data_IF_611542642464
#
_entry.id   IF_611542642464
#
_cell.length_a   1.000
_cell.length_b   1.000
_cell.length_c   1.000
_cell.angle_alpha   90.00
_cell.angle_beta   90.00
_cell.angle_gamma   90.00
#
_symmetry.space_group_name_H-M   'P 1'
#
loop_
_entity.id
_entity.type
_entity.pdbx_description
1 polymer ?
#
# COMPACT_ATOMS: atom_id res chain seq x y z
N UNK A 1 -66.49 17.51 -49.06
CA UNK A 1 -65.83 16.43 -47.69
C UNK A 1 -64.88 15.74 -48.14
N UNK A 2 -63.98 15.82 -48.85
CA UNK A 2 -62.80 14.96 -48.98
C UNK A 2 -62.17 15.41 -48.93
N UNK A 3 -62.07 17.11 -48.61
CA UNK A 3 -59.84 17.99 -48.22
C UNK A 3 -59.90 17.53 -46.47
N UNK A 4 -60.99 17.93 -45.68
CA UNK A 4 -60.73 17.73 -44.92
C UNK A 4 -60.06 16.35 -43.65
N UNK A 5 -60.48 15.83 -44.57
CA UNK A 5 -60.40 13.96 -44.25
C UNK A 5 -58.54 13.31 -44.63
N UNK A 6 -58.12 14.20 -45.45
CA UNK A 6 -56.53 14.26 -45.94
C UNK A 6 -55.96 15.08 -45.12
N UNK A 7 -56.46 15.89 -44.81
CA UNK A 7 -55.37 16.83 -43.98
C UNK A 7 -55.24 16.47 -42.10
N UNK A 8 -56.66 15.81 -42.14
CA UNK A 8 -56.50 15.19 -40.57
C UNK A 8 -55.76 14.01 -40.77
N UNK A 9 -55.46 12.73 -41.64
CA UNK A 9 -54.67 11.89 -41.53
C UNK A 9 -53.33 12.44 -41.64
N UNK A 10 -52.93 13.34 -42.40
CA UNK A 10 -51.42 13.52 -42.98
C UNK A 10 -50.85 14.51 -41.56
N UNK A 11 -51.82 15.59 -40.56
CA UNK A 11 -51.46 15.80 -38.95
C UNK A 11 -51.19 14.59 -38.03
N UNK A 12 -52.04 13.75 -38.21
CA UNK A 12 -51.69 12.36 -37.39
C UNK A 12 -50.59 11.82 -37.58
N UNK A 13 -50.23 11.43 -38.60
CA UNK A 13 -49.36 10.73 -39.67
C UNK A 13 -47.75 11.61 -38.81
N UNK A 14 -47.47 12.71 -38.80
CA UNK A 14 -46.96 13.48 -38.76
C UNK A 14 -46.44 14.09 -37.18
N UNK A 15 -47.75 13.93 -36.56
CA UNK A 15 -47.15 13.72 -34.91
C UNK A 15 -46.87 12.75 -34.39
N UNK A 16 -47.13 11.11 -35.38
CA UNK A 16 -47.09 9.97 -34.81
C UNK A 16 -45.12 9.91 -35.13
N UNK A 17 -45.10 10.49 -36.23
CA UNK A 17 -43.74 10.40 -36.77
C UNK A 17 -42.54 11.08 -36.15
N UNK A 18 -43.05 12.11 -35.64
CA UNK A 18 -42.11 13.79 -34.68
C UNK A 18 -42.23 13.06 -33.49
N UNK A 19 -43.31 12.34 -32.92
CA UNK A 19 -42.84 11.12 -31.33
C UNK A 19 -42.10 10.44 -31.42
N UNK A 20 -41.67 9.33 -32.49
CA UNK A 20 -41.08 8.40 -33.08
C UNK A 20 -39.78 8.76 -33.01
N UNK A 21 -39.22 9.72 -33.91
CA UNK A 21 -38.24 10.65 -34.20
C UNK A 21 -37.90 11.23 -32.44
N UNK A 22 -38.09 11.91 -31.74
CA UNK A 22 -38.19 12.15 -30.09
C UNK A 22 -37.83 10.98 -29.17
N UNK A 23 -38.13 9.87 -29.40
CA UNK A 23 -38.40 8.59 -28.73
C UNK A 23 -37.10 7.93 -29.29
N UNK A 24 -36.22 7.97 -30.24
CA UNK A 24 -35.09 7.50 -30.98
C UNK A 24 -33.98 8.35 -30.65
N UNK A 25 -34.19 9.41 -30.33
CA UNK A 25 -33.16 10.20 -29.66
C UNK A 25 -32.78 10.32 -28.78
N UNK A 26 -34.06 10.19 -27.73
CA UNK A 26 -34.12 9.44 -26.34
C UNK A 26 -33.25 8.29 -26.04
N UNK A 27 -34.05 7.23 -26.54
CA UNK A 27 -32.93 5.73 -26.71
C UNK A 27 -31.36 6.04 -26.93
N UNK A 28 -31.22 6.93 -28.31
CA UNK A 28 -29.50 7.12 -28.66
C UNK A 28 -29.11 7.64 -27.04
N UNK A 29 -29.36 8.85 -26.78
CA UNK A 29 -29.20 10.16 -25.41
C UNK A 29 -28.52 8.61 -24.32
N UNK A 30 -29.76 7.77 -24.11
CA UNK A 30 -29.44 6.87 -22.66
C UNK A 30 -28.56 5.48 -23.33
N UNK A 31 -28.56 4.97 -24.31
CA UNK A 31 -27.46 4.24 -25.02
C UNK A 31 -26.07 4.96 -24.97
N UNK A 32 -25.53 6.10 -25.11
CA UNK A 32 -24.64 6.97 -25.40
C UNK A 32 -24.27 7.14 -23.70
N UNK A 33 -25.11 7.91 -22.66
CA UNK A 33 -24.84 7.92 -21.34
C UNK A 33 -24.55 6.77 -20.55
N UNK A 34 -25.12 5.51 -20.92
CA UNK A 34 -24.70 4.23 -20.74
C UNK A 34 -23.22 3.74 -21.14
N UNK A 35 -22.75 3.96 -22.37
CA UNK A 35 -21.72 3.70 -22.89
C UNK A 35 -20.33 4.57 -22.47
N UNK A 36 -20.95 5.66 -21.82
CA UNK A 36 -19.77 6.72 -21.44
C UNK A 36 -19.85 5.99 -19.82
N UNK A 37 -21.18 5.92 -19.26
CA UNK A 37 -20.78 5.29 -17.43
C UNK A 37 -20.46 4.24 -17.38
N UNK A 38 -20.11 3.04 -18.57
CA UNK A 38 -20.00 1.90 -18.37
C UNK A 38 -18.38 2.00 -18.95
N UNK A 39 -18.23 2.73 -19.87
CA UNK A 39 -16.27 3.13 -20.25
C UNK A 39 -15.35 4.22 -19.43
N UNK A 40 -16.36 4.30 -17.92
CA UNK A 40 -15.72 4.93 -16.67
C UNK A 40 -15.51 4.18 -15.60
N UNK A 41 -16.12 2.69 -15.84
CA UNK A 41 -15.74 1.84 -14.89
C UNK A 41 -14.53 0.98 -15.93
N UNK A 42 -13.94 1.97 -15.94
CA UNK A 42 -12.28 1.15 -15.80
C UNK A 42 -11.97 0.86 -14.40
N UNK A 43 -12.08 -0.47 -14.07
CA UNK A 43 -11.72 -0.87 -12.81
C UNK A 43 -9.81 -0.76 -13.00
N UNK A 44 -9.59 0.18 -12.04
CA UNK A 44 -7.99 0.47 -12.12
C UNK A 44 -7.74 -0.60 -11.43
N UNK A 45 -7.40 -1.18 -11.63
CA UNK A 45 -6.56 -2.84 -11.21
C UNK A 45 -5.05 -2.53 -10.95
N UNK A 46 -5.14 -1.93 -9.27
CA UNK A 46 -4.06 -1.45 -8.75
C UNK A 46 -3.09 -2.56 -9.04
N UNK A 47 -1.97 -1.95 -10.41
CA UNK A 47 -0.67 -2.98 -10.08
C UNK A 47 -0.03 -3.69 -9.68
N UNK A 48 -0.69 -4.92 -8.59
CA UNK A 48 -0.11 -5.39 -7.38
C UNK A 48 1.14 -6.23 -7.90
N UNK A 49 2.08 -6.66 -7.22
CA UNK A 49 3.28 -7.12 -7.78
C UNK A 49 3.59 -7.95 -6.38
N UNK A 50 4.40 -9.89 -6.45
CA UNK A 50 4.75 -9.86 -5.58
C UNK A 50 6.49 -9.84 -5.85
N UNK A 51 7.43 -9.91 -4.87
CA UNK A 51 8.20 -10.32 -4.60
C UNK A 51 9.09 -10.86 -3.94
N UNK A 52 9.56 -12.20 -4.01
CA UNK A 52 10.03 -13.15 -3.39
C UNK A 52 11.57 -13.65 -3.27
N UNK A 53 12.49 -12.69 -2.19
CA UNK A 53 13.67 -12.16 -2.08
C UNK A 53 14.21 -13.82 -1.24
N UNK A 54 15.36 -13.81 -0.93
CA UNK A 54 16.00 -14.53 -0.32
C UNK A 54 15.68 -14.19 1.51
N UNK A 55 15.64 -12.91 1.72
CA UNK A 55 15.56 -12.23 3.19
C UNK A 55 13.81 -12.05 3.24
N UNK A 56 13.00 -11.76 2.87
CA UNK A 56 11.97 -11.56 3.19
C UNK A 56 10.82 -11.80 1.48
N UNK A 57 9.82 -11.67 1.83
CA UNK A 57 8.65 -11.62 1.09
C UNK A 57 7.92 -10.50 0.88
N UNK A 58 7.60 -9.61 -0.37
CA UNK A 58 6.75 -7.87 -0.79
C UNK A 58 5.64 -8.40 -1.35
N UNK A 59 4.43 -7.95 -0.52
CA UNK A 59 3.24 -7.39 -2.10
C UNK A 59 3.19 -6.40 -2.00
N UNK A 60 3.73 -5.83 -3.08
CA UNK A 60 3.47 -4.44 -3.48
C UNK A 60 2.80 -3.60 -4.64
N UNK A 61 2.26 -2.78 -4.43
CA UNK A 61 1.54 -1.41 -5.43
C UNK A 61 2.56 -0.80 -6.04
N UNK A 62 2.50 -0.78 -7.21
CA UNK A 62 3.38 0.30 -8.30
C UNK A 62 2.29 1.45 -8.82
N UNK A 63 1.46 1.75 -8.54
CA UNK A 63 0.11 2.69 -8.02
C UNK A 63 0.34 3.54 -7.28
N UNK A 64 0.93 2.85 -5.97
CA UNK A 64 1.13 3.76 -4.30
C UNK A 64 3.02 3.72 -4.57
N UNK A 65 3.43 3.21 -5.27
CA UNK A 65 4.60 3.14 -5.26
C UNK A 65 5.39 2.77 -3.87
N UNK A 66 4.84 1.77 -2.77
CA UNK A 66 4.61 1.33 -1.82
C UNK A 66 4.43 -0.07 -1.60
N UNK A 67 5.31 -0.72 -0.34
CA UNK A 67 5.10 -1.71 -0.25
C UNK A 67 3.41 -2.03 0.65
N UNK A 68 2.58 -2.50 0.39
CA UNK A 68 1.77 -3.25 0.86
C UNK A 68 1.47 -4.38 1.96
N UNK A 69 2.06 -5.24 1.98
CA UNK A 69 2.72 -6.13 3.13
C UNK A 69 4.17 -6.46 3.34
N UNK A 70 4.96 -6.70 4.14
CA UNK A 70 6.13 -7.57 4.37
C UNK A 70 6.32 -8.34 5.00
N UNK A 71 6.69 -9.37 5.09
CA UNK A 71 6.94 -10.88 5.95
C UNK A 71 8.41 -11.25 5.57
N UNK A 72 8.82 -11.57 6.89
CA UNK A 72 10.32 -11.68 7.44
C UNK A 72 10.66 -12.94 8.59
N UNK A 73 11.63 -13.15 8.49
CA UNK A 73 12.01 -14.28 9.63
C UNK A 73 13.29 -13.45 10.28
N UNK A 74 13.20 -12.85 11.59
CA UNK A 74 14.50 -13.07 12.19
C UNK A 74 15.90 -13.53 12.46
N UNK A 75 16.52 -13.47 11.29
CA UNK A 75 17.32 -14.66 11.53
C UNK A 75 18.63 -14.58 11.87
N UNK A 76 19.41 -12.92 12.56
CA UNK A 76 20.36 -13.01 13.15
C UNK A 76 20.01 -11.77 14.58
N UNK A 77 19.89 -12.40 16.01
CA UNK A 77 19.87 -11.91 17.10
C UNK A 77 20.98 -10.75 17.29
N UNK A 78 22.46 -10.94 17.00
CA UNK A 78 23.30 -10.05 16.68
C UNK A 78 23.60 -10.06 15.37
N UNK A 79 24.40 -9.32 15.35
CA UNK A 79 25.03 -9.36 13.60
C UNK A 79 25.93 -7.53 13.45
N UNK A 80 27.48 -7.97 13.11
CA UNK A 80 28.42 -7.15 13.25
C UNK A 80 28.50 -7.16 11.52
N UNK A 81 27.86 -6.98 10.47
CA UNK A 81 27.60 -6.73 9.20
C UNK A 81 27.83 -4.91 9.25
N UNK A 82 28.75 -3.85 8.63
CA UNK A 82 28.60 -2.42 8.58
C UNK A 82 27.47 -2.44 7.44
N UNK A 83 27.11 -1.53 7.50
CA UNK A 83 25.83 -1.32 6.50
C UNK A 83 26.63 0.35 5.81
N UNK A 84 27.63 0.59 6.07
CA UNK A 84 28.35 2.06 5.34
C UNK A 84 28.25 1.84 3.72
N UNK A 85 27.68 2.76 3.22
CA UNK A 85 28.08 2.46 1.87
C UNK A 85 26.92 2.02 1.30
N UNK A 86 26.05 1.44 1.96
CA UNK A 86 24.49 0.97 1.58
C UNK A 86 23.74 1.95 1.28
N UNK A 87 23.26 1.86 -0.09
CA UNK A 87 21.94 2.89 0.01
C UNK A 87 20.85 2.33 -0.85
N UNK A 88 19.68 3.09 -1.15
CA UNK A 88 18.45 2.13 -1.11
C UNK A 88 18.63 2.85 -3.00
N UNK A 89 18.23 1.23 -3.64
CA UNK A 89 18.40 0.89 -4.99
C UNK A 89 16.70 0.59 -5.45
N UNK A 90 16.94 0.71 -7.00
CA UNK A 90 15.24 0.50 -7.42
C UNK A 90 15.80 -0.90 -8.46
N UNK A 91 14.75 -1.61 -7.93
CA UNK A 91 14.69 -3.33 -8.44
C UNK A 91 14.27 -2.97 -10.43
N UNK A 92 15.11 -3.33 -11.27
CA UNK A 92 14.70 -3.32 -12.70
C UNK A 92 13.32 -4.26 -12.66
N UNK A 93 12.62 -3.41 -13.69
CA UNK A 93 11.20 -3.62 -14.07
C UNK A 93 10.08 -3.14 -12.69
N UNK A 94 10.74 -2.91 -11.79
CA UNK A 94 9.25 -2.10 -11.25
C UNK A 94 9.58 -0.80 -11.41
N UNK A 95 7.75 -0.26 -11.04
CA UNK A 95 8.07 0.98 -10.55
C UNK A 95 7.63 1.43 -9.03
N UNK A 96 8.63 1.84 -8.44
CA UNK A 96 8.89 2.05 -6.83
C UNK A 96 9.31 3.67 -6.88
N UNK A 97 9.03 4.25 -5.81
CA UNK A 97 9.35 5.25 -4.48
C UNK A 97 10.80 5.18 -5.31
N UNK A 98 11.46 6.30 -5.03
CA UNK A 98 13.02 6.61 -5.06
C UNK A 98 13.65 8.33 -4.20
N UNK A 99 14.60 8.32 -4.67
CA UNK A 99 15.36 9.40 -3.60
C UNK A 99 14.54 10.62 -3.91
N UNK A 100 13.67 11.18 -5.16
CA UNK A 100 12.76 12.19 -5.00
C UNK A 100 11.61 12.17 -3.99
N UNK A 101 11.00 11.21 -3.48
CA UNK A 101 9.95 11.01 -2.39
C UNK A 101 10.39 11.30 -1.28
N UNK A 102 11.77 11.12 -1.20
CA UNK A 102 11.94 11.37 0.33
C UNK A 102 12.95 12.68 0.46
N UNK A 103 12.76 13.84 -0.97
CA UNK A 103 13.29 15.44 -0.78
C UNK A 103 12.26 15.82 -0.07
N UNK A 104 12.93 16.94 0.83
CA UNK A 104 12.16 18.04 1.51
C UNK A 104 10.62 17.55 2.22
N UNK A 105 10.54 16.86 2.96
CA UNK A 105 9.62 16.16 3.56
C UNK A 105 10.41 15.54 5.18
N UNK A 106 9.21 15.07 5.11
CA UNK A 106 9.71 14.33 7.37
C UNK A 106 9.37 13.16 6.81
N UNK A 107 9.99 12.11 5.99
CA UNK A 107 9.78 11.17 5.95
C UNK A 107 11.12 10.55 5.31
N UNK A 108 11.39 9.49 5.86
CA UNK A 108 12.75 8.98 5.89
C UNK A 108 12.71 7.60 5.25
N UNK A 109 13.70 6.73 4.42
CA UNK A 109 13.39 5.39 3.73
C UNK A 109 13.09 4.85 4.89
N UNK A 110 11.82 4.46 5.53
CA UNK A 110 11.60 3.09 6.50
C UNK A 110 11.52 1.79 5.84
N UNK A 111 12.87 1.39 6.43
CA UNK A 111 12.75 -0.24 6.14
C UNK A 111 11.56 -0.92 6.84
N UNK A 112 10.83 -1.90 5.90
CA UNK A 112 9.82 -2.46 6.10
C UNK A 112 10.15 -3.90 7.21
N UNK A 113 11.62 -4.74 6.56
CA UNK A 113 12.47 -5.93 6.92
C UNK A 113 13.58 -5.23 7.19
N UNK A 114 13.59 -5.00 8.49
CA UNK A 114 15.09 -4.26 8.90
C UNK A 114 16.28 -4.97 8.66
N UNK A 115 17.45 -4.27 7.66
CA UNK A 115 18.66 -5.23 7.70
C UNK A 115 19.20 -5.44 9.09
N UNK A 116 18.96 -4.95 10.13
CA UNK A 116 19.67 -5.39 11.49
C UNK A 116 18.99 -6.93 11.91
N UNK A 117 17.88 -7.56 11.47
CA UNK A 117 17.81 -8.72 11.23
C UNK A 117 18.14 -9.20 10.97
N UNK A 118 19.28 -9.46 9.55
CA UNK A 118 19.83 -9.87 8.86
C UNK A 118 20.97 -9.64 9.11
N UNK A 119 21.86 -8.95 9.89
CA UNK A 119 23.41 -8.48 9.54
C UNK A 119 24.25 -9.47 9.75
N UNK A 120 23.79 -10.70 10.15
CA UNK A 120 24.76 -11.70 10.66
C UNK A 120 25.45 -12.08 8.95
N UNK A 121 24.53 -12.26 7.66
CA UNK A 121 24.90 -12.29 6.10
C UNK A 121 25.98 -11.88 5.97
N UNK A 122 26.46 -12.22 4.50
CA UNK A 122 27.63 -11.08 3.94
C UNK A 122 26.79 -9.63 3.57
N UNK A 123 27.54 -9.06 2.81
CA UNK A 123 27.43 -7.71 2.45
C UNK A 123 26.26 -7.74 1.52
N UNK A 124 26.27 -8.49 0.62
CA UNK A 124 25.72 -8.77 -0.54
C UNK A 124 24.30 -9.33 -0.38
N UNK A 125 24.21 -10.31 0.05
CA UNK A 125 22.97 -10.21 0.70
C UNK A 125 22.15 -9.49 1.48
N UNK A 126 22.68 -9.17 2.50
CA UNK A 126 22.58 -7.86 3.05
C UNK A 126 21.47 -6.19 2.27
N UNK A 127 22.35 -6.19 1.23
CA UNK A 127 22.15 -4.95 0.31
C UNK A 127 20.80 -5.77 -0.25
N UNK A 128 20.01 -6.40 -0.51
CA UNK A 128 18.66 -6.74 -0.45
C UNK A 128 17.94 -5.68 -0.11
N UNK A 129 18.18 -6.25 1.32
CA UNK A 129 17.24 -5.64 2.10
C UNK A 129 17.35 -3.72 1.76
N UNK A 130 18.27 -2.88 1.05
CA UNK A 130 18.24 -1.84 0.78
C UNK A 130 17.31 -1.84 -0.33
N UNK A 131 16.59 -2.28 -0.92
CA UNK A 131 15.56 -2.70 -2.03
C UNK A 131 14.39 -1.55 -1.78
N UNK A 132 13.55 -0.95 -2.63
CA UNK A 132 12.80 0.33 -2.55
C UNK A 132 11.72 -0.60 -2.44
N UNK A 133 11.69 -1.60 -2.57
CA UNK A 133 10.21 -2.83 -2.20
C UNK A 133 10.35 -3.10 -0.99
N UNK A 134 11.17 -2.78 0.04
CA UNK A 134 11.07 -2.80 1.71
C UNK A 134 11.18 -1.97 2.08
N UNK A 135 11.14 -0.83 1.16
CA UNK A 135 10.94 0.73 1.84
C UNK A 135 9.60 1.49 1.69
N UNK A 136 9.16 2.25 2.23
CA UNK A 136 8.07 3.08 2.70
C UNK A 136 8.23 4.21 3.37
N UNK A 137 7.49 5.60 3.38
CA UNK A 137 7.45 6.61 3.49
C UNK A 137 7.35 6.47 4.73
N UNK A 138 8.03 6.49 5.75
CA UNK A 138 7.88 6.58 7.53
C UNK A 138 8.26 7.72 8.10
N UNK A 139 7.35 8.26 8.83
CA UNK A 139 8.01 9.57 9.43
C UNK A 139 9.13 9.59 10.19
N UNK A 140 10.20 10.51 10.68
CA UNK A 140 11.51 10.24 10.66
C UNK A 140 11.41 9.89 12.30
N UNK A 141 10.18 10.38 12.94
CA UNK A 141 10.32 10.27 14.85
C UNK A 141 9.64 9.25 14.77
N UNK A 142 9.00 8.56 13.90
CA UNK A 142 8.87 6.99 14.02
C UNK A 142 9.66 5.95 13.83
N UNK A 143 10.31 6.23 12.63
CA UNK A 143 11.06 5.70 12.24
C UNK A 143 12.06 5.18 13.01
N UNK A 144 12.85 6.65 13.55
CA UNK A 144 14.53 6.51 14.42
C UNK A 144 13.51 6.63 15.68
N UNK A 145 12.45 6.49 16.29
CA UNK A 145 12.09 5.98 17.83
C UNK A 145 11.40 4.97 18.03
N UNK A 146 10.26 4.98 18.05
CA UNK A 146 9.67 3.53 18.55
C UNK A 146 9.59 2.11 17.60
N UNK A 147 9.50 2.35 16.18
CA UNK A 147 9.91 1.56 15.56
C UNK A 147 11.15 0.51 15.80
N UNK A 148 12.03 1.84 15.88
CA UNK A 148 13.66 1.36 16.02
C UNK A 148 13.79 0.43 17.08
N UNK A 149 13.20 0.58 18.29
CA UNK A 149 13.03 0.09 19.43
C UNK A 149 12.50 -1.10 19.13
N UNK A 150 11.10 -1.27 18.71
CA UNK A 150 10.30 -2.35 18.24
C UNK A 150 11.33 -3.72 17.51
N UNK A 151 11.37 -2.89 16.66
CA UNK A 151 13.26 -3.75 15.91
C UNK A 151 13.96 -4.32 16.43
N UNK A 152 14.73 -3.78 17.67
CA UNK A 152 15.41 -4.52 19.29
C UNK A 152 14.81 -5.45 19.67
N UNK A 153 13.33 -5.22 20.20
CA UNK A 153 12.51 -6.19 20.69
C UNK A 153 12.25 -7.64 19.88
N UNK A 154 12.34 -7.48 18.81
CA UNK A 154 12.16 -8.53 17.69
C UNK A 154 13.48 -9.37 18.08
N UNK A 155 14.93 -8.85 17.55
CA UNK A 155 15.90 -9.20 17.98
C UNK A 155 16.41 -9.96 19.37
N UNK A 156 15.32 -9.58 20.55
CA UNK A 156 15.58 -10.08 21.69
C UNK A 156 15.12 -11.01 21.91
N UNK A 157 13.71 -10.92 21.37
CA UNK A 157 12.85 -12.29 20.81
C UNK A 157 13.90 -13.52 20.47
N UNK A 158 14.63 -13.46 19.33
CA UNK A 158 14.94 -14.32 18.43
C UNK A 158 16.63 -15.30 19.25
N UNK A 159 16.85 -13.75 19.92
CA UNK A 159 17.70 -14.98 21.29
C UNK A 159 16.97 -15.87 22.73
N UNK A 160 15.84 -15.86 22.25
CA UNK A 160 15.34 -17.13 23.19
C UNK A 160 14.29 -18.01 22.92
N UNK A 161 13.77 -17.21 21.26
CA UNK A 161 12.98 -18.09 20.28
C UNK A 161 13.83 -18.71 19.27
N UNK A 162 14.20 -19.85 18.97
CA UNK A 162 14.37 -20.39 17.60
C UNK A 162 13.67 -19.88 16.23
N UNK A 163 12.09 -19.12 16.10
CA UNK A 163 11.99 -18.82 15.06
C UNK A 163 11.18 -17.22 15.25
N UNK A 164 11.56 -15.97 14.76
CA UNK A 164 11.32 -15.54 15.43
C UNK A 164 9.96 -14.32 13.93
N UNK A 165 8.88 -14.86 13.68
CA UNK A 165 8.26 -14.25 12.34
C UNK A 165 7.79 -13.13 12.36
N UNK A 166 7.61 -11.99 11.29
CA UNK A 166 7.66 -10.96 11.47
C UNK A 166 6.21 -10.71 9.65
N UNK A 167 5.50 -10.10 10.26
CA UNK A 167 4.33 -9.37 9.49
C UNK A 167 4.24 -7.85 9.59
N UNK A 168 4.47 -7.50 8.54
CA UNK A 168 4.12 -5.41 8.57
C UNK A 168 3.06 -5.43 7.35
N UNK A 169 2.16 -4.38 7.86
CA UNK A 169 0.88 -4.14 6.85
C UNK A 169 0.79 -2.81 6.80
N UNK A 170 1.11 -2.51 5.63
CA UNK A 170 1.14 -0.85 5.36
C UNK A 170 -0.31 -0.22 5.24
N UNK A 171 -0.88 0.33 5.79
CA UNK A 171 -2.47 1.14 5.65
C UNK A 171 -2.33 2.30 4.79
N UNK A 172 -3.28 2.93 4.07
CA UNK A 172 -3.43 4.07 3.79
C UNK A 172 -4.93 4.50 4.10
N UNK A 173 -5.41 5.89 3.73
CA UNK A 173 -6.13 6.42 4.13
C UNK A 173 -7.14 6.68 2.88
N UNK A 174 -8.61 6.71 3.27
CA UNK A 174 -9.34 7.15 1.75
C UNK A 174 -9.27 8.13 1.20
N UNK A 175 -8.24 9.13 1.64
CA UNK A 175 -8.28 10.16 0.92
C UNK A 175 -6.55 10.32 1.18
N UNK A 176 -5.96 9.59 0.01
CA UNK A 176 -4.75 9.81 -0.50
C UNK A 176 -4.16 10.96 -0.65
N UNK A 177 -3.05 11.14 0.54
CA UNK A 177 -2.27 11.85 0.28
C UNK A 177 -0.43 11.83 -0.38
N UNK A 178 0.41 12.60 -1.67
CA UNK A 178 1.42 12.17 -2.08
C UNK A 178 2.52 13.02 -1.77
N UNK A 179 3.58 12.17 -1.83
CA UNK A 179 5.00 12.96 -1.67
C UNK A 179 5.26 13.64 -3.07
N UNK A 180 5.99 14.74 -3.55
CA UNK A 180 6.36 15.53 -4.32
C UNK A 180 6.57 14.39 -5.53
N UNK A 181 7.24 13.97 -5.50
CA UNK A 181 7.55 12.63 -6.00
C UNK A 181 6.78 11.80 -6.94
N UNK A 182 6.08 11.45 -5.84
CA UNK A 182 4.65 10.55 -6.57
C UNK A 182 4.21 9.60 -5.71
N UNK A 183 4.72 9.38 -4.81
CA UNK A 183 4.54 8.31 -4.04
C UNK A 183 3.70 8.21 -3.05
N UNK A 184 2.68 7.49 -3.06
CA UNK A 184 1.33 7.56 -1.52
C UNK A 184 2.18 7.51 -0.34
N UNK A 185 1.57 8.28 0.18
CA UNK A 185 2.17 8.21 2.23
C UNK A 185 1.32 7.37 2.62
N UNK A 186 1.72 6.41 3.15
CA UNK A 186 1.29 5.50 4.30
C UNK A 186 0.38 6.37 5.57
N UNK A 187 -0.66 5.79 5.89
CA UNK A 187 -1.35 6.14 6.85
C UNK A 187 -1.01 5.73 8.15
N UNK A 188 -0.16 4.85 7.98
CA UNK A 188 0.35 3.75 9.49
C UNK A 188 0.83 2.70 9.01
N UNK A 189 1.09 2.11 9.82
CA UNK A 189 1.65 0.46 9.54
C UNK A 189 1.04 -0.09 11.42
N UNK A 190 0.73 -1.62 10.57
CA UNK A 190 0.81 -2.90 11.85
C UNK A 190 1.37 -3.76 11.58
N UNK A 191 2.44 -3.80 12.85
CA UNK A 191 3.47 -4.69 12.72
C UNK A 191 2.38 -6.13 13.75
N UNK A 192 3.06 -7.31 13.32
CA UNK A 192 2.64 -8.53 13.86
C UNK A 192 3.62 -9.13 14.37
N UNK A 193 4.72 -9.91 15.20
CA UNK A 193 5.19 -10.82 15.94
C UNK A 193 4.68 -12.25 16.33
N UNK A 194 5.30 -13.35 15.65
CA UNK A 194 5.07 -14.04 16.50
C UNK A 194 6.78 -14.76 16.52
N UNK A 195 6.34 -15.32 17.76
CA UNK A 195 7.61 -16.20 18.82
C UNK A 195 7.30 -17.11 19.69
N UNK A 196 7.73 -18.86 18.74
CA UNK A 196 6.82 -19.67 20.13
C UNK A 196 5.37 -19.77 19.98
N UNK A 197 4.57 -20.24 20.79
CA UNK A 197 3.22 -19.72 20.85
C UNK A 197 2.78 -18.16 21.31
N UNK A 198 3.74 -17.44 21.50
CA UNK A 198 3.36 -15.97 21.78
C UNK A 198 2.96 -15.00 20.42
N UNK A 199 2.36 -13.73 20.61
CA UNK A 199 1.98 -13.12 19.23
C UNK A 199 1.67 -12.03 19.77
N UNK A 200 2.33 -11.30 19.30
CA UNK A 200 2.07 -9.50 20.03
C UNK A 200 1.58 -9.02 18.37
N UNK A 201 0.93 -7.69 18.55
CA UNK A 201 0.77 -6.70 17.49
C UNK A 201 0.51 -5.59 18.04
N UNK A 202 1.34 -4.52 17.25
CA UNK A 202 1.64 -3.29 17.08
C UNK A 202 0.85 -2.42 15.90
N UNK A 203 0.45 -0.79 16.51
CA UNK A 203 0.11 -0.43 15.40
C UNK A 203 0.11 1.32 15.74
N UNK A 204 1.07 2.04 15.04
CA UNK A 204 1.39 3.11 14.45
C UNK A 204 0.68 3.83 13.38
N UNK A 205 0.33 4.74 14.06
CA UNK A 205 0.07 6.57 13.14
C UNK A 205 1.05 6.03 12.60
N UNK A 206 1.19 7.34 11.28
CA UNK A 206 2.94 7.88 10.34
C UNK A 206 2.67 8.92 10.86
N UNK A 207 2.94 9.34 11.98
CA UNK A 207 2.86 10.70 12.28
C UNK A 207 3.97 11.19 13.24
N UNK A 208 4.11 12.27 13.93
CA UNK A 208 5.24 12.41 14.79
C UNK A 208 4.96 12.01 16.48
N UNK A 209 5.76 11.20 16.67
CA UNK A 209 5.72 10.26 17.42
C UNK A 209 7.13 10.31 18.33
N UNK A 210 7.84 11.66 18.82
CA UNK A 210 9.18 12.08 19.32
C UNK A 210 8.74 11.46 21.01
N UNK A 211 9.10 10.89 21.63
CA UNK A 211 9.28 10.51 23.01
C UNK A 211 8.14 9.67 23.65
N UNK A 212 7.73 9.03 22.33
CA UNK A 212 6.57 7.74 22.89
C UNK A 212 7.22 6.49 22.99
N UNK A 213 6.90 5.62 23.74
CA UNK A 213 7.32 4.28 23.96
C UNK A 213 6.67 3.13 22.70
N UNK A 214 7.61 2.21 22.36
CA UNK A 214 7.27 0.99 21.33
C UNK A 214 6.04 0.81 22.19
N UNK A 215 5.62 0.57 23.18
CA UNK A 215 4.93 -0.09 23.73
C UNK A 215 3.71 0.09 23.69
N UNK A 216 3.69 1.50 24.07
CA UNK A 216 2.62 2.00 24.17
C UNK A 216 1.61 1.73 22.93
N UNK A 217 1.75 1.38 22.08
CA UNK A 217 1.50 0.80 20.43
C UNK A 217 0.90 -0.47 20.70
N UNK A 218 0.76 -1.34 21.61
CA UNK A 218 0.91 -2.90 21.46
C UNK A 218 -1.10 -2.43 21.87
N UNK A 219 -1.57 -3.21 20.57
CA UNK A 219 -2.83 -3.79 20.64
C UNK A 219 -3.57 -5.26 20.77
N UNK A 220 -4.77 -5.45 21.86
CA UNK A 220 -4.99 -6.60 21.51
C UNK A 220 -4.96 -7.06 21.00
N UNK A 221 -4.74 -9.27 20.84
CA UNK A 221 -5.20 -9.81 20.10
C UNK A 221 -5.97 -9.98 19.44
N UNK A 222 -6.62 -10.11 18.03
CA UNK A 222 -8.06 -10.52 18.08
C UNK A 222 -8.58 -12.00 18.71
N UNK A 223 -7.88 -12.98 18.85
CA UNK A 223 -7.95 -14.12 19.26
C UNK A 223 -8.25 -13.96 21.08
N UNK A 224 -7.41 -13.23 21.85
CA UNK A 224 -7.85 -12.77 23.24
C UNK A 224 -9.03 -12.11 23.79
N UNK A 225 -10.12 -11.98 22.91
CA UNK A 225 -11.19 -11.13 23.00
C UNK A 225 -12.47 -12.04 22.79
N UNK A 226 -12.34 -13.35 22.13
CA UNK A 226 -13.80 -14.40 22.05
C UNK A 226 -13.06 -15.14 22.96
N UNK A 227 -11.85 -15.47 24.66
CA UNK A 227 -12.04 -15.93 25.69
C UNK A 227 -12.41 -15.64 26.95
#
# INVERSE_FOLDING_TARGET
MNTILVESVTMVNFKIMKNRLDNIDKLLMFALLYFLFMGFAMTVNAQIKHYDGELYHVVYSEDYEQPLQVTYTVMCPTGEISRSGMDFWKPKGWKTSDNDDYKANVYDKGHMAPAAAFNCFDKETLRETFNYLNCALQHESLNRGPWKELERFERDLSKVFETVKVNVTVHFDNEPEYVAGGALIPSGFTKQIWAGEHEWTFYFDNINLKGRDWSDFQIPNIRQIND
#
